data_IF_091048464970
#
_entry.id   IF_091048464970
#
_cell.length_a   1.000
_cell.length_b   1.000
_cell.length_c   1.000
_cell.angle_alpha   90.00
_cell.angle_beta   90.00
_cell.angle_gamma   90.00
#
_symmetry.space_group_name_H-M   'P 1'
#
loop_
_entity.id
_entity.type
_entity.pdbx_description
1 polymer ?
#
# COMPACT_ATOMS: atom_id res chain seq x y z
N UNK A 1 -2.23 23.19 3.63
CA UNK A 1 -1.70 21.79 4.04
C UNK A 1 -3.03 21.35 5.21
N UNK A 2 -3.77 20.69 4.92
CA UNK A 2 -3.87 19.71 6.33
C UNK A 2 -3.10 19.09 7.21
N UNK A 3 -3.32 18.47 8.11
CA UNK A 3 -2.60 17.80 9.48
C UNK A 3 -2.37 16.15 8.67
N UNK A 4 -3.70 16.06 7.91
CA UNK A 4 -3.56 14.37 7.23
C UNK A 4 -2.41 14.37 6.18
N UNK A 5 -2.19 15.65 5.45
CA UNK A 5 -1.40 15.76 4.43
C UNK A 5 -0.07 16.12 4.56
N UNK A 6 -0.01 16.09 5.57
CA UNK A 6 1.55 16.73 6.10
C UNK A 6 1.38 15.44 6.77
N UNK A 7 1.19 14.71 7.35
CA UNK A 7 1.34 13.08 7.72
C UNK A 7 1.76 12.31 6.72
N UNK A 8 0.63 11.88 5.54
CA UNK A 8 0.93 11.79 4.68
C UNK A 8 2.08 11.70 4.04
N UNK A 9 2.39 12.73 3.46
CA UNK A 9 4.39 13.25 2.96
C UNK A 9 4.99 12.55 3.67
N UNK A 10 5.14 12.82 5.35
CA UNK A 10 6.26 12.13 5.93
C UNK A 10 5.87 10.34 5.69
N UNK A 11 4.86 10.11 5.97
CA UNK A 11 4.75 8.63 5.95
C UNK A 11 5.69 8.07 4.37
N UNK A 12 4.90 8.81 3.01
CA UNK A 12 5.05 8.10 1.99
C UNK A 12 7.18 8.56 2.13
N UNK A 13 7.70 9.53 2.42
CA UNK A 13 8.99 9.93 2.57
C UNK A 13 9.98 8.49 3.29
N UNK A 14 9.25 7.70 4.46
CA UNK A 14 9.69 7.18 5.12
C UNK A 14 9.95 5.59 4.69
N UNK A 15 8.94 5.47 3.20
CA UNK A 15 9.27 4.49 2.68
C UNK A 15 10.49 3.98 1.75
N UNK A 16 11.20 5.32 1.64
CA UNK A 16 12.70 5.02 0.86
C UNK A 16 12.37 5.43 -0.61
N UNK A 17 13.76 5.90 -1.25
CA UNK A 17 13.43 5.92 -2.70
C UNK A 17 13.75 5.26 -3.46
N UNK A 18 14.05 3.47 -3.10
CA UNK A 18 14.12 2.26 -4.36
C UNK A 18 12.83 1.32 -4.11
N UNK A 19 12.85 0.75 -4.88
CA UNK A 19 12.07 -0.56 -4.89
C UNK A 19 12.45 -1.56 -3.66
N UNK A 20 13.43 -1.45 -3.05
CA UNK A 20 14.54 -2.80 -2.12
C UNK A 20 13.92 -1.81 -0.56
N UNK A 21 14.31 -0.28 -0.86
CA UNK A 21 14.20 0.69 0.69
C UNK A 21 12.49 0.16 0.82
N UNK A 22 11.65 0.38 -0.02
CA UNK A 22 10.63 -0.27 0.31
C UNK A 22 9.88 -1.21 0.92
N UNK A 23 10.45 -2.34 0.22
CA UNK A 23 10.38 -3.44 0.66
C UNK A 23 11.08 -3.75 2.16
N UNK A 24 12.27 -3.66 2.02
CA UNK A 24 12.43 -3.65 3.85
C UNK A 24 11.94 -3.15 4.71
N UNK A 25 11.80 -1.82 4.27
CA UNK A 25 10.90 -1.11 5.23
C UNK A 25 9.38 -1.99 5.55
N UNK A 26 8.38 -2.06 4.37
CA UNK A 26 7.77 -2.98 4.71
C UNK A 26 7.43 -4.44 5.30
N UNK A 27 8.29 -4.92 4.99
CA UNK A 27 8.83 -6.20 5.53
C UNK A 27 9.34 -6.10 7.10
N UNK A 28 10.11 -4.68 7.56
CA UNK A 28 10.17 -4.45 8.71
C UNK A 28 9.13 -4.27 9.56
N UNK A 29 7.82 -3.52 8.96
CA UNK A 29 6.86 -3.21 9.84
C UNK A 29 6.09 -4.27 9.84
N UNK A 30 5.94 -5.82 8.70
CA UNK A 30 4.97 -6.32 9.22
C UNK A 30 3.69 -5.75 8.37
N UNK A 31 3.92 -4.82 7.29
CA UNK A 31 2.50 -4.92 6.30
C UNK A 31 2.65 -6.03 5.11
N UNK A 32 2.05 -7.07 5.00
CA UNK A 32 1.72 -7.85 3.99
C UNK A 32 0.45 -6.79 3.24
N UNK A 33 0.75 -7.57 1.69
CA UNK A 33 -0.84 -7.00 1.56
C UNK A 33 -1.16 -7.92 -0.17
N UNK A 34 -2.28 -8.03 -0.94
CA UNK A 34 -2.66 -8.37 -2.18
C UNK A 34 -2.37 -8.02 -3.27
N UNK A 35 -1.40 -8.33 -4.38
CA UNK A 35 -1.39 -8.28 -5.30
C UNK A 35 -2.58 -7.70 -6.14
N UNK A 36 -2.26 -6.78 -6.86
CA UNK A 36 -3.70 -6.40 -8.22
C UNK A 36 -4.54 -5.74 -7.27
N UNK A 37 -4.66 -5.65 -5.88
CA UNK A 37 -5.45 -4.96 -5.08
C UNK A 37 -5.24 -3.85 -4.56
N UNK A 38 -5.29 -2.50 -5.08
CA UNK A 38 -5.44 -1.04 -4.46
C UNK A 38 -5.37 -1.26 -3.03
N UNK A 39 -6.60 -1.87 -2.84
CA UNK A 39 -6.90 -1.28 -1.35
C UNK A 39 -6.04 -2.15 -0.41
N UNK A 40 -5.44 -2.79 -0.90
CA UNK A 40 -5.06 -4.20 0.23
C UNK A 40 -3.76 -4.13 -0.10
N UNK A 41 -2.82 -3.57 -0.89
CA UNK A 41 -1.57 -3.63 -1.31
C UNK A 41 -0.59 -3.09 -0.17
N UNK A 42 0.27 -3.45 0.00
CA UNK A 42 0.80 -3.16 1.10
C UNK A 42 1.38 -1.84 1.83
N UNK A 43 1.38 -0.97 0.61
CA UNK A 43 1.75 0.59 0.70
C UNK A 43 0.17 1.21 1.39
N UNK A 44 -0.78 0.59 1.08
CA UNK A 44 -2.12 1.14 1.04
C UNK A 44 -2.54 0.75 2.92
N UNK A 45 -2.04 -0.48 2.96
CA UNK A 45 -2.57 -0.82 4.68
C UNK A 45 -0.97 -0.43 5.26
N UNK A 46 0.02 0.00 5.12
CA UNK A 46 0.89 0.86 5.64
C UNK A 46 0.42 2.48 6.39
N UNK A 47 0.19 3.05 4.93
CA UNK A 47 -0.58 4.66 5.08
C UNK A 47 -1.52 4.38 5.85
N UNK A 48 -2.76 3.34 6.02
CA UNK A 48 -4.33 3.36 6.47
C UNK A 48 -3.79 2.78 8.10
N UNK A 49 -2.68 2.32 8.34
CA UNK A 49 -1.77 1.95 9.84
C UNK A 49 -1.13 2.75 10.56
N UNK A 50 -0.52 4.21 9.65
CA UNK A 50 0.29 5.25 10.67
C UNK A 50 -0.40 6.45 10.38
N UNK A 51 -1.11 6.59 8.96
CA UNK A 51 -1.60 8.09 8.77
C UNK A 51 -3.11 8.10 9.92
N UNK A 52 -2.93 9.23 10.83
CA UNK A 52 -4.38 9.47 11.17
C UNK A 52 -5.27 9.90 10.25
N UNK A 53 -6.84 9.74 10.79
CA UNK A 53 -7.97 10.30 10.50
C UNK A 53 -8.14 9.89 8.77
N UNK A 54 -7.26 8.26 8.36
CA UNK A 54 -7.39 7.94 6.98
C UNK A 54 -9.35 6.90 7.31
N UNK A 55 -9.96 7.05 6.49
CA UNK A 55 -11.01 5.78 6.03
C UNK A 55 -10.64 4.92 4.58
N UNK A 56 -10.19 5.28 3.66
CA UNK A 56 -9.71 4.78 2.91
C UNK A 56 -8.45 4.99 2.20
N UNK A 57 -7.72 4.26 1.92
CA UNK A 57 -6.58 4.20 0.69
C UNK A 57 -6.68 3.29 -0.25
N UNK A 58 -6.74 3.84 -1.74
CA UNK A 58 -6.21 2.84 -2.70
C UNK A 58 -4.70 3.47 -3.31
N UNK A 59 -4.00 2.86 -3.59
CA UNK A 59 -3.00 2.78 -4.40
C UNK A 59 -2.58 1.87 -5.88
N UNK A 60 -1.87 2.49 -6.70
CA UNK A 60 -1.63 1.79 -7.92
C UNK A 60 -0.62 2.11 -8.30
N UNK A 61 0.56 1.62 -9.13
CA UNK A 61 1.70 2.03 -10.21
C UNK A 61 1.26 3.87 -9.74
N UNK A 62 0.29 4.54 -10.89
CA UNK A 62 0.33 5.57 -10.83
C UNK A 62 -0.83 6.57 -9.63
N UNK A 63 -0.91 6.33 -9.19
CA UNK A 63 -2.09 6.87 -8.38
C UNK A 63 -1.91 6.64 -7.19
N UNK A 64 -2.26 7.77 -5.66
CA UNK A 64 -2.81 7.07 -4.61
C UNK A 64 -4.23 7.90 -3.92
N UNK A 65 -4.67 7.52 -4.12
CA UNK A 65 -6.01 8.42 -3.46
C UNK A 65 -6.45 8.03 -2.16
N UNK A 66 -6.05 8.76 -1.08
CA UNK A 66 -6.38 8.96 0.38
C UNK A 66 -7.85 9.40 0.41
N UNK A 67 -8.86 8.66 1.07
CA UNK A 67 -9.71 9.35 1.78
C UNK A 67 -9.88 9.84 3.01
N UNK A 68 -9.92 10.57 3.87
CA UNK A 68 -10.11 10.58 5.42
C UNK A 68 -11.31 10.35 5.78
N UNK A 69 -11.73 10.54 7.15
CA UNK A 69 -12.87 10.07 8.27
C UNK A 69 -13.72 11.34 7.98
N UNK A 70 -13.36 12.60 7.46
CA UNK A 70 -14.28 13.29 7.22
C UNK A 70 -15.01 13.83 5.88
N UNK A 71 -14.34 12.94 4.98
CA UNK A 71 -14.53 12.45 3.67
C UNK A 71 -13.51 13.72 2.78
N UNK A 72 -12.89 14.27 3.08
CA UNK A 72 -12.06 15.12 2.17
C UNK A 72 -10.93 13.59 1.17
N UNK A 73 -11.14 14.27 -0.32
CA UNK A 73 -9.79 13.08 -0.55
C UNK A 73 -8.80 13.54 -1.06
N UNK A 74 -7.70 13.17 -1.29
CA UNK A 74 -6.88 13.35 -1.42
C UNK A 74 -5.98 12.67 -2.29
N UNK A 75 -5.67 12.95 -3.49
CA UNK A 75 -5.21 12.36 -4.87
C UNK A 75 -3.72 13.25 -5.07
N UNK A 76 -3.01 12.28 -5.29
CA UNK A 76 -1.27 12.39 -5.51
C UNK A 76 -0.82 11.34 -6.09
N UNK A 77 0.00 11.72 -6.64
CA UNK A 77 1.03 10.38 -7.42
C UNK A 77 2.54 10.03 -6.28
N UNK A 78 2.39 8.87 -6.24
CA UNK A 78 3.59 8.55 -5.30
C UNK A 78 4.90 8.28 -5.84
N UNK A 79 5.89 8.54 -4.85
CA UNK A 79 7.46 9.18 -5.17
C UNK A 79 7.60 7.77 -6.08
N UNK A 80 9.06 7.67 -6.98
CA UNK A 80 9.29 6.77 -8.11
C UNK A 80 9.58 5.28 -7.48
N UNK A 81 10.30 5.46 -6.24
CA UNK A 81 10.81 4.07 -5.54
C UNK A 81 9.08 3.47 -4.89
N UNK A 82 8.52 4.14 -4.10
CA UNK A 82 6.98 3.24 -4.14
C UNK A 82 6.10 2.84 -5.45
N UNK A 83 6.09 3.94 -6.75
CA UNK A 83 5.44 3.44 -7.53
C UNK A 83 5.87 2.33 -8.10
N UNK A 84 7.06 1.87 -8.51
CA UNK A 84 7.90 0.91 -9.14
C UNK A 84 8.00 -0.17 -8.13
N UNK A 85 7.77 -0.13 -6.89
CA UNK A 85 7.54 -0.97 -5.79
C UNK A 85 6.29 -1.76 -6.43
N UNK A 86 5.14 -1.05 -6.35
CA UNK A 86 3.55 -1.84 -6.53
C UNK A 86 3.63 -2.36 -8.05
N UNK A 87 4.23 -1.97 -8.91
CA UNK A 87 4.40 -2.54 -10.53
C UNK A 87 5.04 -3.40 -10.42
N UNK A 88 6.14 -3.79 -9.59
CA UNK A 88 7.35 -4.93 -9.35
C UNK A 88 6.53 -5.89 -8.35
N UNK A 89 5.97 -5.64 -7.21
CA UNK A 89 5.17 -6.03 -6.48
C UNK A 89 4.05 -7.11 -7.30
N UNK A 90 2.61 -6.64 -8.18
CA UNK A 90 2.02 -6.70 -9.38
C UNK A 90 2.64 -7.65 -9.56
N UNK A 91 3.60 -7.57 -10.67
CA UNK A 91 4.17 -8.74 -11.48
C UNK A 91 4.83 -9.57 -10.44
N UNK A 92 4.52 -9.97 -9.22
CA UNK A 92 5.27 -11.29 -8.67
C UNK A 92 6.49 -11.06 -7.91
N UNK A 93 7.36 -10.05 -8.06
CA UNK A 93 8.44 -9.74 -7.35
C UNK A 93 7.85 -9.65 -5.75
N UNK A 94 8.23 -9.96 -4.43
CA UNK A 94 8.66 -9.59 -3.02
C UNK A 94 7.63 -10.68 -2.66
N UNK A 95 7.98 -12.25 -2.86
CA UNK A 95 6.74 -12.97 -2.54
C UNK A 95 6.93 -12.86 -0.84
N UNK A 96 7.57 -12.58 -0.16
CA UNK A 96 7.71 -12.65 1.27
C UNK A 96 6.51 -11.35 1.39
N UNK A 97 6.33 -10.89 1.00
CA UNK A 97 5.13 -9.06 1.08
C UNK A 97 3.91 -9.58 0.99
N UNK A 98 3.95 -11.05 0.26
CA UNK A 98 2.59 -11.03 -0.80
C UNK A 98 1.66 -11.64 0.04
N UNK A 99 0.67 -11.26 0.78
CA UNK A 99 -0.80 -12.15 1.32
C UNK A 99 -1.09 -13.16 0.80
N UNK A 100 -1.39 -14.27 1.74
CA UNK A 100 -2.31 -15.48 1.13
C UNK A 100 -3.47 -15.24 1.23
N UNK A 101 -5.07 -15.50 0.39
CA UNK A 101 -6.22 -15.31 1.01
C UNK A 101 -6.45 -16.73 0.84
N UNK A 102 -6.94 -17.13 2.32
CA UNK A 102 -7.23 -19.06 2.09
C UNK A 102 -8.86 -18.99 2.39
N UNK A 103 -9.43 -20.08 1.85
CA UNK A 103 -10.69 -20.03 2.06
C UNK A 103 -10.78 -20.50 3.95
N UNK A 104 -11.72 -21.20 4.46
CA UNK A 104 -12.43 -21.84 5.62
C UNK A 104 -11.87 -22.96 6.10
N UNK A 105 -11.36 -23.51 4.87
CA UNK A 105 -10.76 -24.58 5.08
C UNK A 105 -9.03 -24.61 4.96
N UNK A 106 -8.44 -23.65 4.69
CA UNK A 106 -7.15 -23.37 4.76
C UNK A 106 -6.49 -23.41 3.26
N UNK A 107 -7.45 -23.49 2.75
CA UNK A 107 -7.20 -23.55 0.79
C UNK A 107 -6.53 -22.64 0.40
N UNK A 108 -5.62 -22.29 -0.32
CA UNK A 108 -5.20 -21.07 -1.02
C UNK A 108 -5.83 -20.77 -2.00
N UNK A 109 -6.61 -19.53 -1.80
CA UNK A 109 -7.59 -19.31 -3.54
C UNK A 109 -6.98 -18.22 -3.94
N UNK A 110 -6.39 -18.92 -5.23
CA UNK A 110 -6.68 -17.71 -6.38
C UNK A 110 -7.55 -16.57 -6.69
N UNK A 111 -8.56 -16.68 -6.08
CA UNK A 111 -9.86 -16.02 -6.53
C UNK A 111 -9.17 -14.28 -6.52
N UNK A 112 -8.14 -14.57 -7.47
CA UNK A 112 -8.45 -13.27 -8.73
C UNK A 112 -9.22 -13.28 -9.49
N UNK A 113 -10.13 -14.13 -9.68
CA UNK A 113 -10.74 -14.32 -10.84
C UNK A 113 -12.03 -13.00 -10.59
N UNK A 114 -11.48 -11.73 -11.42
CA UNK A 114 -12.62 -10.62 -11.55
C UNK A 114 -12.93 -10.85 -12.76
#
# INVERSE_FOLDING_TARGET
MSATARHLAFALQALGETTNDVAEFLTAGGWTGLRSDGRACPIAIYLSSVVPNISDVYVTPYELVVVTADGEEIDTVLPVGPSDFVSAFDDGAYDDLAAVITDEFGEVTDDLER
#
